data_IF_891693693214
#
_entry.id   IF_891693693214
#
_cell.length_a   1.000
_cell.length_b   1.000
_cell.length_c   1.000
_cell.angle_alpha   90.00
_cell.angle_beta   90.00
_cell.angle_gamma   90.00
#
_symmetry.space_group_name_H-M   'P 1'
#
loop_
_entity.id
_entity.type
_entity.pdbx_description
1 polymer ?
#
# COMPACT_ATOMS: atom_id res chain seq x y z
N UNK A 1 18.52 -2.49 -8.24
CA UNK A 1 17.17 -3.01 -8.44
C UNK A 1 16.77 -3.50 -6.66
N UNK A 2 17.62 -3.64 -5.73
CA UNK A 2 16.66 -3.97 -4.59
C UNK A 2 16.41 -2.55 -4.00
N UNK A 3 16.95 -1.54 -3.90
CA UNK A 3 17.08 -0.28 -3.74
C UNK A 3 15.51 0.56 -3.99
N UNK A 4 15.15 -0.03 -5.67
CA UNK A 4 14.19 0.49 -6.38
C UNK A 4 12.89 0.00 -5.90
N UNK A 5 13.09 -1.33 -5.18
CA UNK A 5 12.18 -2.15 -4.32
C UNK A 5 11.49 -1.82 -2.90
N UNK A 6 12.51 -1.17 -2.02
CA UNK A 6 12.34 -0.67 -1.06
C UNK A 6 11.88 0.94 -1.12
N UNK A 7 12.22 1.97 -1.55
CA UNK A 7 11.29 3.10 -2.42
C UNK A 7 10.35 2.65 -2.56
N UNK A 8 9.38 1.93 -3.74
CA UNK A 8 8.55 1.42 -4.12
C UNK A 8 7.42 1.04 -2.80
N UNK A 9 8.29 -0.20 -2.18
CA UNK A 9 7.21 -0.78 -1.19
C UNK A 9 7.06 0.53 0.32
N UNK A 10 8.03 1.44 0.27
CA UNK A 10 7.97 2.29 1.33
C UNK A 10 6.56 3.07 0.50
N UNK A 11 6.44 3.84 0.02
CA UNK A 11 5.62 4.46 -1.16
C UNK A 11 4.64 4.05 -0.99
N UNK A 12 4.43 2.60 -1.82
CA UNK A 12 2.88 2.13 -1.67
C UNK A 12 2.36 2.09 -0.27
N UNK A 13 3.36 1.44 0.76
CA UNK A 13 2.68 1.42 2.33
C UNK A 13 2.18 2.38 2.66
N UNK A 14 2.93 3.69 2.62
CA UNK A 14 2.60 5.18 3.05
C UNK A 14 1.22 5.43 2.45
N UNK A 15 1.20 5.18 1.02
CA UNK A 15 -0.08 5.72 0.26
C UNK A 15 -1.37 4.66 0.88
N UNK A 16 -1.09 3.40 1.44
CA UNK A 16 -2.14 2.61 2.30
C UNK A 16 -3.02 3.42 3.57
N UNK A 17 -1.79 3.50 4.10
CA UNK A 17 -1.80 4.27 5.27
C UNK A 17 -2.56 5.35 5.29
N UNK A 18 -2.47 6.44 4.00
CA UNK A 18 -3.05 7.84 3.89
C UNK A 18 -4.02 7.01 3.57
N UNK A 19 -4.80 5.90 2.80
CA UNK A 19 -6.19 5.56 2.16
C UNK A 19 -6.91 4.96 3.18
N UNK A 20 -6.47 4.33 3.97
CA UNK A 20 -6.64 4.13 5.88
C UNK A 20 -7.20 5.49 6.50
N UNK A 21 -6.30 6.46 6.46
CA UNK A 21 -6.48 7.35 7.49
C UNK A 21 -7.83 8.04 6.93
N UNK A 22 -7.43 8.10 5.65
CA UNK A 22 -8.67 8.98 5.00
C UNK A 22 -10.12 8.04 4.74
N UNK A 23 -10.14 6.90 4.53
CA UNK A 23 -11.35 5.86 4.51
C UNK A 23 -12.30 6.00 6.14
N UNK A 24 -11.68 6.41 7.29
CA UNK A 24 -12.19 6.41 8.37
C UNK A 24 -12.91 7.75 8.86
N UNK A 25 -12.36 8.67 7.62
CA UNK A 25 -13.00 10.20 7.14
C UNK A 25 -14.21 10.25 6.22
N UNK A 26 -14.53 9.22 5.74
CA UNK A 26 -15.22 9.07 4.27
C UNK A 26 -14.50 9.89 3.29
N UNK A 27 -13.20 9.91 3.12
CA UNK A 27 -12.18 10.70 2.48
C UNK A 27 -11.90 9.64 1.28
N UNK A 28 -12.24 9.92 -0.25
CA UNK A 28 -12.13 8.88 -1.75
C UNK A 28 -10.91 9.37 -1.78
N UNK A 29 -9.92 8.81 -1.49
CA UNK A 29 -8.14 9.17 -2.31
C UNK A 29 -8.24 8.92 -3.54
N UNK A 30 -8.90 7.31 -3.59
CA UNK A 30 -8.37 7.56 -5.25
C UNK A 30 -9.21 7.78 -6.09
N UNK A 31 -10.55 8.53 -6.06
CA UNK A 31 -11.36 9.62 -6.79
C UNK A 31 -10.81 10.49 -6.55
N UNK A 32 -9.68 10.91 -5.84
CA UNK A 32 -9.43 12.65 -5.98
C UNK A 32 -8.12 12.11 -7.02
N UNK A 33 -7.85 11.16 -7.35
CA UNK A 33 -6.66 10.95 -8.62
C UNK A 33 -7.17 10.42 -9.77
N UNK A 34 -8.53 10.83 -10.01
CA UNK A 34 -9.61 10.29 -11.01
C UNK A 34 -9.65 8.54 -10.91
N UNK A 35 -9.80 7.97 -10.03
CA UNK A 35 -9.82 6.58 -10.07
C UNK A 35 -11.30 6.23 -9.28
N UNK A 36 -12.44 5.35 -9.76
CA UNK A 36 -13.42 5.39 -9.08
C UNK A 36 -13.40 4.12 -9.04
N UNK A 37 -12.84 3.60 -7.37
CA UNK A 37 -13.12 2.28 -6.89
C UNK A 37 -14.42 1.66 -6.84
N UNK A 38 -15.20 0.52 -7.19
CA UNK A 38 -16.16 -0.13 -6.28
C UNK A 38 -16.12 0.00 -4.99
N UNK A 39 -17.27 -0.17 -4.05
CA UNK A 39 -17.39 0.28 -3.08
C UNK A 39 -16.66 -0.77 -2.14
N UNK A 40 -16.98 -2.35 -2.72
CA UNK A 40 -16.55 -3.48 -1.88
C UNK A 40 -15.05 -3.19 -2.22
N UNK A 41 -14.21 -2.44 -2.97
CA UNK A 41 -12.97 -2.89 -3.48
C UNK A 41 -12.02 -1.87 -2.39
N UNK A 42 -12.94 -0.28 -2.90
CA UNK A 42 -12.67 0.59 -1.63
C UNK A 42 -12.49 0.49 -0.44
N UNK A 43 -13.10 -0.07 0.18
CA UNK A 43 -13.13 -0.40 1.25
C UNK A 43 -11.99 -1.74 1.87
N UNK A 44 -11.33 -2.32 1.35
CA UNK A 44 -9.61 -2.86 1.31
C UNK A 44 -8.99 -2.21 0.34
N UNK A 45 -8.95 -1.47 0.03
CA UNK A 45 -8.06 -0.58 -1.13
C UNK A 45 -6.69 -0.65 0.19
N UNK A 46 -6.92 0.21 0.89
CA UNK A 46 -5.60 0.62 2.06
C UNK A 46 -4.49 -0.75 2.54
N UNK A 47 -5.87 -1.82 2.95
CA UNK A 47 -5.13 -3.01 3.21
C UNK A 47 -4.61 -3.61 2.49
N UNK A 48 -4.88 -4.11 1.16
CA UNK A 48 -4.26 -4.56 -0.23
C UNK A 48 -3.59 -3.20 -0.57
N UNK A 49 -2.96 -2.01 -0.73
CA UNK A 49 -1.87 -0.94 -0.54
C UNK A 49 -0.54 -1.51 0.37
N UNK A 50 -1.48 -1.44 1.74
CA UNK A 50 -0.25 -1.99 2.93
C UNK A 50 0.11 -3.19 2.40
N UNK A 51 -0.40 -3.98 2.20
CA UNK A 51 -0.20 -5.91 1.96
C UNK A 51 0.76 -5.74 0.92
N UNK A 52 0.95 -5.20 0.07
CA UNK A 52 1.93 -4.91 -1.55
C UNK A 52 2.93 -4.42 -1.05
N UNK A 53 2.91 -3.00 -0.55
CA UNK A 53 4.27 -2.70 0.24
C UNK A 53 4.98 -2.73 0.82
N UNK A 54 3.93 -3.58 2.27
CA UNK A 54 5.15 -4.73 2.88
C UNK A 54 5.79 -5.69 2.56
N UNK A 55 5.17 -6.58 0.99
CA UNK A 55 5.88 -7.07 0.43
C UNK A 55 6.81 -6.80 -0.60
N UNK A 56 6.73 -5.71 -0.91
CA UNK A 56 7.77 -5.16 -1.97
C UNK A 56 9.04 -4.46 -1.15
N UNK A 57 8.65 -4.24 -0.12
CA UNK A 57 9.50 -3.32 1.02
C UNK A 57 10.49 -4.71 1.54
N UNK A 58 9.96 -6.01 1.60
CA UNK A 58 10.48 -6.75 2.28
C UNK A 58 11.78 -7.40 0.90
N UNK A 59 10.89 -7.59 -0.13
CA UNK A 59 11.93 -8.08 -1.28
C UNK A 59 13.03 -7.28 -1.47
N UNK A 60 12.63 -5.78 -1.17
CA UNK A 60 13.57 -4.84 -1.37
C UNK A 60 14.88 -4.80 -0.45
N UNK A 61 14.21 -4.61 0.74
CA UNK A 61 15.11 -5.41 2.15
C UNK A 61 16.15 -6.74 1.92
N UNK A 62 15.59 -7.63 1.45
CA UNK A 62 16.08 -9.01 0.61
C UNK A 62 15.44 -10.15 1.66
N UNK A 63 14.53 -9.74 1.87
CA UNK A 63 13.52 -11.11 2.86
C UNK A 63 14.19 -10.72 4.23
N UNK A 64 13.58 -10.57 5.12
CA UNK A 64 14.04 -10.76 6.65
C UNK A 64 13.91 -12.38 6.62
N UNK A 65 15.60 -12.63 6.22
CA UNK A 65 16.19 -14.06 6.98
C UNK A 65 15.04 -15.08 6.29
N UNK A 66 15.96 -16.34 5.97
CA UNK A 66 14.92 -17.42 5.61
C UNK A 66 14.71 -17.87 7.29
N UNK A 67 13.68 -18.15 7.30
CA UNK A 67 12.85 -19.00 8.43
C UNK A 67 13.74 -19.93 9.27
N UNK A 68 14.01 -19.51 10.70
CA UNK A 68 15.11 -19.90 11.92
C UNK A 68 13.60 -21.17 12.10
#
# INVERSE_FOLDING_TARGET
>A
MRKIFLILGAVIFIFGLVDLGGSYANFDLWGKIGVQLPEMIWQYSAYIEMAIGAVLFGIGKGTAESED
#
